data_IF_022402984234
#
_entry.id   IF_022402984234
#
_cell.length_a   1.000
_cell.length_b   1.000
_cell.length_c   1.000
_cell.angle_alpha   90.00
_cell.angle_beta   90.00
_cell.angle_gamma   90.00
#
_symmetry.space_group_name_H-M   'P 1'
#
loop_
_entity.id
_entity.type
_entity.pdbx_description
1 polymer ?
#
# COMPACT_ATOMS: atom_id res chain seq x y z
N UNK A 1 7.17 -12.31 -1.72
CA UNK A 1 6.71 -12.03 -0.37
C UNK A 1 4.61 -12.91 -0.48
N UNK A 2 4.72 -13.18 0.84
CA UNK A 2 3.40 -13.85 0.88
C UNK A 2 3.42 -15.13 0.98
N UNK A 3 4.49 -16.02 0.83
CA UNK A 3 4.20 -17.42 0.44
C UNK A 3 3.88 -18.15 2.03
N UNK A 4 3.70 -19.05 1.85
CA UNK A 4 2.90 -19.74 2.97
C UNK A 4 4.36 -20.50 3.82
N UNK A 5 4.19 -20.53 5.00
CA UNK A 5 5.25 -21.41 5.80
C UNK A 5 5.69 -22.06 5.82
N UNK A 6 4.78 -23.33 5.24
CA UNK A 6 4.85 -25.15 4.90
C UNK A 6 5.70 -25.04 3.74
N UNK A 7 5.42 -23.91 2.60
CA UNK A 7 6.29 -23.58 1.89
C UNK A 7 7.83 -23.76 1.76
N UNK A 8 8.24 -22.82 2.81
CA UNK A 8 9.18 -22.33 3.14
C UNK A 8 10.10 -23.16 4.32
N UNK A 9 9.68 -24.62 4.97
CA UNK A 9 9.53 -25.33 5.77
C UNK A 9 11.44 -25.91 6.19
N UNK A 10 11.54 -25.70 5.20
CA UNK A 10 13.29 -26.18 4.59
C UNK A 10 14.11 -25.29 4.69
N UNK A 11 13.74 -24.05 4.00
CA UNK A 11 14.33 -22.87 4.58
C UNK A 11 14.46 -22.62 5.65
N UNK A 12 13.34 -22.24 6.23
CA UNK A 12 13.02 -22.02 8.02
C UNK A 12 14.50 -22.28 8.86
N UNK A 13 14.53 -24.14 8.19
CA UNK A 13 15.58 -25.08 9.29
C UNK A 13 16.49 -24.74 8.82
N UNK A 14 17.33 -24.69 7.68
CA UNK A 14 17.87 -24.33 7.17
C UNK A 14 19.11 -23.27 7.27
N UNK A 15 18.59 -22.11 7.82
CA UNK A 15 19.18 -20.89 7.69
C UNK A 15 18.62 -20.69 9.51
N UNK A 16 18.09 -21.15 9.93
CA UNK A 16 17.64 -21.20 11.42
C UNK A 16 16.71 -19.95 12.04
N UNK A 17 15.76 -20.01 10.96
CA UNK A 17 14.80 -18.50 10.83
C UNK A 17 13.88 -18.88 12.39
N UNK A 18 13.75 -17.60 13.14
CA UNK A 18 13.02 -17.47 14.24
C UNK A 18 11.41 -17.00 13.35
N UNK A 19 9.89 -18.36 13.67
CA UNK A 19 9.19 -18.21 13.40
C UNK A 19 8.42 -17.38 14.30
N UNK A 20 7.64 -16.31 14.16
CA UNK A 20 6.77 -15.58 15.55
C UNK A 20 5.41 -15.16 14.54
N UNK A 21 4.42 -15.08 15.57
CA UNK A 21 3.42 -14.48 14.90
C UNK A 21 3.22 -13.08 15.29
N UNK A 22 2.52 -12.35 14.55
CA UNK A 22 2.59 -10.77 14.34
C UNK A 22 1.97 -10.26 15.09
N UNK A 23 2.64 -9.43 16.13
CA UNK A 23 2.16 -8.81 17.48
C UNK A 23 1.38 -7.27 16.82
N UNK A 24 0.02 -7.95 16.59
CA UNK A 24 -1.02 -6.33 15.81
C UNK A 24 -0.83 -5.40 16.41
N UNK A 25 -1.54 -5.58 18.15
CA UNK A 25 -1.49 -4.24 18.52
C UNK A 25 -0.23 -3.40 18.84
N UNK A 26 0.87 -4.28 18.82
CA UNK A 26 2.51 -3.47 18.31
C UNK A 26 2.40 -2.88 17.49
N UNK A 27 2.64 -3.14 16.33
CA UNK A 27 2.37 -2.62 15.12
C UNK A 27 1.18 -1.61 14.76
N UNK A 28 0.39 -1.22 15.38
CA UNK A 28 -0.80 -1.06 15.39
C UNK A 28 -0.57 0.45 16.33
N UNK A 29 0.16 0.44 17.12
CA UNK A 29 0.83 1.67 18.26
C UNK A 29 1.79 1.92 17.43
N UNK A 30 2.64 1.33 16.85
CA UNK A 30 4.00 1.86 16.49
C UNK A 30 3.43 2.60 15.05
N UNK A 31 2.28 2.37 14.59
CA UNK A 31 1.83 3.22 13.05
C UNK A 31 1.31 3.97 13.85
N UNK A 32 0.33 3.92 14.59
CA UNK A 32 -0.28 5.27 15.04
C UNK A 32 0.57 6.49 15.67
N UNK A 33 1.51 6.38 16.12
CA UNK A 33 3.03 7.05 16.48
C UNK A 33 3.65 7.82 15.28
N UNK A 34 4.03 7.35 14.13
CA UNK A 34 4.46 7.41 13.07
C UNK A 34 3.55 8.56 12.26
N UNK A 35 1.84 7.91 12.06
CA UNK A 35 0.89 8.72 11.35
C UNK A 35 0.16 10.21 12.01
N UNK A 36 0.65 9.78 13.54
CA UNK A 36 0.23 11.31 14.48
C UNK A 36 1.37 12.13 14.34
N UNK A 37 2.47 12.06 13.87
CA UNK A 37 4.13 12.80 13.69
C UNK A 37 3.55 13.05 12.20
N UNK A 38 3.25 12.64 11.28
CA UNK A 38 3.30 12.84 10.09
C UNK A 38 1.74 13.92 9.72
N UNK A 39 0.68 13.71 10.80
CA UNK A 39 -0.23 14.65 10.83
C UNK A 39 0.12 16.04 11.03
N UNK A 40 0.69 16.27 12.18
CA UNK A 40 1.30 17.40 12.75
C UNK A 40 2.20 18.03 11.86
N UNK A 41 2.58 17.42 10.75
CA UNK A 41 3.91 18.66 10.23
C UNK A 41 3.20 19.08 8.69
N UNK A 42 1.68 18.89 8.45
CA UNK A 42 0.67 19.04 7.23
C UNK A 42 -0.35 19.52 7.51
N UNK A 43 -1.29 20.44 6.63
CA UNK A 43 -2.11 20.69 7.39
C UNK A 43 -3.53 19.59 6.84
N UNK A 44 -3.05 18.60 5.51
CA UNK A 44 -4.05 17.44 5.34
C UNK A 44 -3.26 16.38 4.98
N UNK A 45 -3.98 15.41 5.41
CA UNK A 45 -3.84 14.23 5.38
C UNK A 45 -4.51 12.60 5.59
N UNK A 46 -4.54 11.58 5.08
CA UNK A 46 -5.50 10.42 4.86
C UNK A 46 -4.56 9.44 5.21
N UNK A 47 -5.08 9.10 6.58
CA UNK A 47 -4.49 7.32 6.37
C UNK A 47 -4.79 6.19 5.89
N UNK A 48 -4.33 5.65 4.45
CA UNK A 48 -4.52 4.39 3.80
C UNK A 48 -4.33 3.33 4.47
N UNK A 49 -3.35 2.82 5.39
CA UNK A 49 -3.05 1.83 5.71
C UNK A 49 -2.85 1.74 6.98
N UNK A 50 -1.93 0.53 7.23
CA UNK A 50 -1.02 0.44 8.87
C UNK A 50 0.02 1.42 8.78
N UNK A 51 0.28 1.10 6.94
CA UNK A 51 1.85 1.36 7.03
C UNK A 51 2.11 2.67 5.76
N UNK A 52 0.77 3.36 5.65
CA UNK A 52 0.69 4.35 4.30
C UNK A 52 -0.52 5.22 4.80
N UNK A 53 -0.11 6.93 4.53
CA UNK A 53 -0.57 7.83 4.43
C UNK A 53 -0.31 8.77 3.07
N UNK A 54 -1.67 9.48 2.70
CA UNK A 54 -1.07 10.74 1.85
C UNK A 54 -1.11 11.77 2.29
N UNK A 55 -0.99 12.72 1.67
CA UNK A 55 -0.07 13.70 1.96
C UNK A 55 -1.18 15.01 0.87
N UNK A 56 -1.27 15.98 1.00
CA UNK A 56 -1.53 17.13 0.00
C UNK A 56 -0.34 17.69 0.25
N UNK A 57 -0.28 18.21 -0.35
CA UNK A 57 0.92 19.68 -0.75
C UNK A 57 1.06 20.87 -1.31
N UNK A 58 -0.53 20.53 -2.02
CA UNK A 58 -0.84 21.96 -2.73
C UNK A 58 -0.50 23.10 -2.29
N UNK A 59 -0.99 23.32 -0.83
CA UNK A 59 -0.67 24.51 -0.44
C UNK A 59 0.80 24.75 0.95
N UNK A 60 1.36 24.10 0.40
CA UNK A 60 2.44 23.81 1.23
C UNK A 60 3.41 25.02 0.28
N UNK A 61 3.95 26.37 0.46
CA UNK A 61 4.53 26.86 -0.74
C UNK A 61 6.36 26.84 0.42
N UNK A 62 6.58 25.47 -0.08
CA UNK A 62 8.03 25.28 1.00
C UNK A 62 9.23 23.97 -0.31
N UNK A 63 10.20 23.86 -0.34
CA UNK A 63 10.57 22.92 -1.54
C UNK A 63 10.07 21.64 -0.22
N UNK A 64 9.51 20.81 -1.32
CA UNK A 64 8.70 19.38 -1.05
C UNK A 64 10.29 18.25 -0.89
N UNK A 65 11.19 18.16 -1.78
CA UNK A 65 12.64 17.51 -1.92
C UNK A 65 12.91 17.58 -0.31
N UNK A 66 13.13 18.79 -0.37
CA UNK A 66 14.40 19.06 1.30
C UNK A 66 12.94 18.84 2.12
N UNK A 67 11.89 19.30 2.04
CA UNK A 67 10.90 18.50 3.21
C UNK A 67 10.49 17.47 3.36
N UNK A 68 10.46 16.87 2.49
CA UNK A 68 10.51 15.40 2.17
C UNK A 68 11.52 14.36 3.20
N UNK A 69 13.12 15.12 3.04
CA UNK A 69 13.76 14.44 3.49
C UNK A 69 13.79 14.64 5.13
N UNK A 70 13.36 16.50 5.03
CA UNK A 70 14.00 16.29 6.49
C UNK A 70 13.00 15.78 7.40
N UNK A 71 11.32 15.31 6.96
CA UNK A 71 10.57 14.49 7.58
C UNK A 71 10.71 13.41 7.58
N UNK A 72 11.55 12.44 6.79
CA UNK A 72 12.09 11.09 6.56
C UNK A 72 12.93 10.74 7.87
N UNK A 73 14.03 11.73 8.35
CA UNK A 73 14.76 12.14 8.96
C UNK A 73 14.14 11.92 10.63
N UNK A 74 13.42 12.96 10.51
CA UNK A 74 12.32 13.42 11.60
C UNK A 74 11.84 11.99 12.43
N UNK A 75 10.99 11.18 11.26
CA UNK A 75 9.97 10.19 11.56
C UNK A 75 11.60 9.06 12.28
N UNK A 76 12.06 8.81 11.60
CA UNK A 76 12.96 8.16 12.07
C UNK A 76 14.37 8.32 13.15
N UNK A 77 14.16 9.54 13.37
CA UNK A 77 14.80 9.73 14.97
C UNK A 77 14.06 9.95 15.98
N UNK A 78 12.40 10.20 16.04
CA UNK A 78 11.61 9.89 16.95
C UNK A 78 10.96 8.55 17.01
N UNK A 79 10.62 7.99 16.05
CA UNK A 79 10.18 6.80 16.08
C UNK A 79 10.75 5.47 16.34
N UNK A 80 12.53 5.55 15.16
CA UNK A 80 13.28 4.55 15.16
C UNK A 80 12.36 3.57 13.37
N UNK A 81 11.17 4.61 12.63
CA UNK A 81 10.81 3.53 11.75
C UNK A 81 11.30 4.33 10.74
N UNK A 82 12.28 3.35 9.71
CA UNK A 82 12.67 4.58 8.61
C UNK A 82 11.52 4.36 7.38
N UNK A 83 11.21 4.77 6.76
CA UNK A 83 10.03 5.50 5.63
C UNK A 83 10.65 5.62 4.30
N UNK A 84 10.22 6.03 3.22
CA UNK A 84 10.13 6.09 1.92
C UNK A 84 8.97 6.87 1.60
N UNK A 85 9.48 7.68 0.89
CA UNK A 85 8.10 9.05 0.27
C UNK A 85 8.54 9.09 -1.19
N UNK A 86 7.30 9.51 -1.30
CA UNK A 86 7.02 9.41 -3.10
C UNK A 86 6.12 10.54 -3.25
N UNK A 87 6.90 11.42 -4.02
CA UNK A 87 5.71 12.98 -4.10
C UNK A 87 5.38 13.01 -6.35
N UNK A 88 4.15 13.17 -6.32
CA UNK A 88 4.02 13.38 -7.68
C UNK A 88 2.42 13.86 -7.53
N UNK A 89 1.89 14.24 -8.64
CA UNK A 89 0.65 14.76 -9.17
C UNK A 89 -0.67 14.11 -8.81
N UNK A 90 -0.39 12.76 -8.59
CA UNK A 90 -1.37 11.45 -8.66
C UNK A 90 -1.00 10.72 -6.89
N UNK A 91 -1.56 10.11 -6.52
CA UNK A 91 -1.61 8.80 -5.46
C UNK A 91 -1.15 8.10 -6.21
N UNK A 92 -1.32 7.45 -7.15
CA UNK A 92 -0.87 6.77 -8.30
C UNK A 92 0.58 6.74 -8.71
N UNK A 93 0.83 7.90 -9.29
CA UNK A 93 2.18 8.52 -9.14
C UNK A 93 3.19 8.57 -8.06
N UNK A 94 2.79 9.01 -7.09
CA UNK A 94 2.83 9.12 -5.50
C UNK A 94 3.40 7.57 -5.27
N UNK A 95 2.42 6.83 -5.53
CA UNK A 95 3.25 5.34 -5.21
C UNK A 95 4.60 4.83 -6.04
N UNK A 96 4.55 4.94 -7.32
CA UNK A 96 5.26 4.75 -8.08
C UNK A 96 7.07 5.41 -7.52
N UNK A 97 6.91 6.50 -7.19
CA UNK A 97 7.95 7.45 -6.79
C UNK A 97 7.85 6.67 -5.59
N UNK A 98 7.43 6.52 -4.48
CA UNK A 98 7.89 5.92 -3.63
C UNK A 98 8.30 4.28 -3.66
N UNK A 99 8.36 3.74 -4.33
CA UNK A 99 8.30 2.54 -4.49
C UNK A 99 9.99 2.55 -5.15
N UNK A 100 9.91 3.13 -6.81
CA UNK A 100 11.25 3.91 -6.72
C UNK A 100 12.18 4.06 -6.11
N UNK A 101 12.16 5.31 -5.13
CA UNK A 101 12.72 5.95 -4.00
C UNK A 101 13.61 4.53 -2.73
N UNK A 102 12.34 3.67 -2.84
CA UNK A 102 12.65 2.15 -2.03
C UNK A 102 14.27 1.08 -2.42
N UNK A 103 14.10 1.61 -3.93
CA UNK A 103 14.98 1.01 -4.51
C UNK A 103 15.86 0.92 -5.07
N UNK A 104 16.26 2.38 -5.39
CA UNK A 104 17.18 3.54 -5.82
C UNK A 104 18.15 3.74 -4.61
N UNK A 105 19.44 3.94 -4.24
CA UNK A 105 20.22 3.96 -3.77
C UNK A 105 20.65 5.67 -3.87
N UNK A 106 21.03 5.99 -4.64
CA UNK A 106 20.57 7.47 -5.06
C UNK A 106 19.20 8.42 -4.29
N UNK A 107 18.14 7.61 -4.73
CA UNK A 107 17.24 9.12 -4.11
C UNK A 107 17.25 8.86 -2.45
N UNK A 108 18.07 7.57 -1.77
CA UNK A 108 18.01 7.85 -0.38
C UNK A 108 16.25 7.78 -0.04
N UNK A 109 16.01 6.65 -0.31
CA UNK A 109 14.15 6.75 0.02
C UNK A 109 13.45 8.22 -0.43
N UNK A 110 13.73 9.13 -0.77
CA UNK A 110 12.95 10.10 -1.21
C UNK A 110 12.82 10.33 -2.76
N UNK A 111 11.40 10.36 -3.51
CA UNK A 111 11.80 10.52 -4.49
C UNK A 111 10.35 11.38 -5.37
N UNK A 112 10.90 12.23 -6.06
CA UNK A 112 9.49 13.52 -6.66
C UNK A 112 9.68 13.11 -7.78
N UNK A 113 8.67 13.15 -8.64
CA UNK A 113 8.16 12.91 -9.72
C UNK A 113 7.47 14.29 -10.23
N UNK A 114 8.52 14.89 -11.29
CA UNK A 114 7.34 16.63 -11.17
C UNK A 114 7.14 16.42 -12.71
N UNK A 115 8.25 16.54 -13.46
CA UNK A 115 8.52 16.71 -15.21
C UNK A 115 7.97 15.25 -15.42
N UNK A 116 7.08 15.11 -16.99
CA UNK A 116 7.12 14.25 -17.73
C UNK A 116 8.50 13.21 -17.84
N UNK A 117 9.37 13.85 -18.36
CA UNK A 117 10.20 13.24 -18.93
C UNK A 117 10.87 11.89 -17.58
N UNK A 118 10.67 12.33 -16.54
CA UNK A 118 10.87 11.12 -14.95
C UNK A 118 9.90 10.78 -15.00
N UNK A 119 8.37 11.20 -15.02
CA UNK A 119 7.33 9.92 -15.17
C UNK A 119 7.38 9.35 -16.13
N UNK A 120 7.69 9.70 -17.28
CA UNK A 120 7.83 8.38 -18.51
C UNK A 120 8.30 7.40 -18.15
N UNK A 121 9.91 7.77 -17.72
CA UNK A 121 11.16 6.65 -17.28
C UNK A 121 10.83 6.20 -16.09
N UNK A 122 10.41 6.52 -14.85
CA UNK A 122 9.45 6.04 -13.76
C UNK A 122 8.40 4.46 -14.17
N UNK A 123 7.17 5.08 -15.45
CA UNK A 123 6.21 4.14 -15.97
C UNK A 123 7.16 3.36 -16.58
N UNK A 124 8.03 3.40 -17.69
CA UNK A 124 8.79 2.48 -18.43
C UNK A 124 9.54 1.45 -17.04
N UNK A 125 10.03 1.78 -16.39
CA UNK A 125 10.89 1.43 -15.15
C UNK A 125 9.61 0.23 -14.47
N UNK A 126 8.66 0.47 -14.42
CA UNK A 126 7.58 0.05 -13.44
C UNK A 126 6.69 -1.50 -13.89
N UNK A 127 6.44 -2.35 -13.86
CA UNK A 127 5.48 -3.33 -14.27
C UNK A 127 3.98 -2.85 -13.97
N UNK A 128 3.72 -3.34 -15.02
CA UNK A 128 1.78 -3.14 -14.91
C UNK A 128 1.52 -3.57 -13.74
N UNK A 129 1.52 -4.96 -13.40
CA UNK A 129 1.59 -5.55 -12.42
C UNK A 129 1.90 -4.86 -11.21
N UNK A 130 2.68 -4.03 -11.14
CA UNK A 130 3.27 -3.65 -9.46
C UNK A 130 2.61 -1.85 -9.58
N UNK A 131 1.75 -1.73 -10.62
CA UNK A 131 0.75 -0.51 -9.97
C UNK A 131 -0.32 -0.75 -9.70
N UNK A 132 -0.73 0.54 -8.86
CA UNK A 132 -1.85 0.69 -7.70
C UNK A 132 -2.92 0.27 -8.52
N UNK A 133 -3.69 -0.78 -7.82
CA UNK A 133 -4.83 -0.90 -8.31
C UNK A 133 -4.89 -1.61 -9.63
N UNK A 134 -4.15 -2.30 -9.46
CA UNK A 134 -3.53 -3.64 -10.45
C UNK A 134 -3.51 -4.99 -10.25
N UNK A 135 -4.54 -5.82 -9.65
CA UNK A 135 -4.50 -6.92 -9.18
C UNK A 135 -4.11 -8.11 -10.00
N UNK A 136 -3.59 -9.64 -9.07
CA UNK A 136 -2.80 -10.03 -10.67
C UNK A 136 -3.26 -10.99 -11.10
N UNK A 137 -5.18 -10.74 -11.11
CA UNK A 137 -5.71 -10.98 -12.28
C UNK A 137 -5.61 -10.39 -13.38
N UNK A 138 -5.57 -8.79 -13.41
CA UNK A 138 -5.74 -7.79 -14.24
C UNK A 138 -4.41 -7.44 -14.90
N UNK A 139 -3.43 -8.00 -14.23
CA UNK A 139 -1.99 -7.80 -14.40
C UNK A 139 -1.57 -9.18 -15.68
N UNK A 140 -2.32 -10.47 -14.72
CA UNK A 140 -2.20 -11.31 -16.51
C UNK A 140 -2.85 -11.40 -17.46
N UNK A 141 -3.96 -10.33 -17.74
CA UNK A 141 -4.77 -9.87 -18.57
C UNK A 141 -4.22 -8.94 -19.55
N UNK A 142 -3.51 -7.88 -19.30
CA UNK A 142 -2.60 -6.96 -19.39
C UNK A 142 -1.61 -7.98 -20.03
N UNK A 143 -0.68 -8.38 -19.86
CA UNK A 143 0.55 -9.02 -19.97
C UNK A 143 0.27 -10.34 -21.35
N UNK A 144 -1.24 -10.86 -21.36
CA UNK A 144 -1.48 -11.57 -22.35
C UNK A 144 -1.92 -10.79 -23.79
N UNK A 145 -1.88 -9.25 -23.60
CA UNK A 145 -1.79 -8.58 -24.89
C UNK A 145 -1.06 -7.69 -24.67
N UNK A 146 0.37 -8.04 -24.05
CA UNK A 146 1.48 -6.91 -24.30
C UNK A 146 2.00 -5.51 -24.10
N UNK A 147 0.42 -5.31 -22.75
CA UNK A 147 1.21 -4.26 -21.72
C UNK A 147 1.71 -5.26 -20.68
N UNK A 148 2.87 -4.59 -20.67
CA UNK A 148 3.92 -5.49 -19.39
C UNK A 148 4.11 -4.20 -18.26
N UNK A 149 4.75 -2.46 -18.89
CA UNK A 149 4.80 -1.70 -17.91
C UNK A 149 3.78 -0.32 -18.08
N UNK A 150 4.10 -0.33 -17.11
CA UNK A 150 2.94 1.12 -16.26
C UNK A 150 3.22 2.59 -17.44
N UNK A 151 4.15 2.33 -18.14
CA UNK A 151 3.69 3.66 -19.31
C UNK A 151 3.12 2.94 -20.71
N UNK A 152 3.03 1.56 -20.80
CA UNK A 152 2.09 0.83 -21.92
C UNK A 152 0.83 1.04 -21.05
N UNK A 153 0.30 0.70 -19.91
CA UNK A 153 -1.03 0.69 -19.58
C UNK A 153 -1.42 2.43 -19.54
N UNK A 154 -0.57 3.29 -19.18
CA UNK A 154 -1.09 5.25 -19.04
C UNK A 154 -1.15 5.12 -20.39
N UNK A 155 -1.03 4.29 -21.60
CA UNK A 155 -1.29 4.88 -23.11
C UNK A 155 -2.48 4.17 -23.85
N UNK A 156 -3.12 3.22 -22.94
CA UNK A 156 -4.20 2.69 -23.60
C UNK A 156 -5.64 3.54 -23.73
N UNK A 157 -6.77 3.27 -24.12
CA UNK A 157 -7.25 4.11 -24.34
C UNK A 157 -8.01 4.42 -23.29
N UNK A 158 -9.33 5.05 -22.61
CA UNK A 158 -9.79 5.02 -21.46
C UNK A 158 -11.26 3.87 -21.44
N UNK A 159 -11.55 3.86 -23.01
CA UNK A 159 -12.56 2.61 -23.26
C UNK A 159 -11.96 1.29 -22.59
N UNK A 160 -11.21 1.01 -23.56
CA UNK A 160 -10.05 -0.47 -22.83
C UNK A 160 -9.61 -0.78 -21.81
N UNK A 161 -9.67 0.53 -20.65
CA UNK A 161 -9.14 0.18 -19.41
C UNK A 161 -10.41 -0.30 -18.62
N UNK A 162 -11.66 0.98 -19.06
CA UNK A 162 -12.78 0.69 -18.66
C UNK A 162 -13.26 -1.23 -19.10
N UNK A 163 -13.14 -0.92 -19.88
CA UNK A 163 -13.43 -3.07 -20.41
C UNK A 163 -12.76 -3.58 -19.54
N UNK A 164 -11.44 -3.93 -19.98
CA UNK A 164 -10.66 -4.67 -18.96
C UNK A 164 -10.30 -4.86 -17.93
N UNK A 165 -10.21 -3.52 -16.96
CA UNK A 165 -10.07 -3.44 -15.40
C UNK A 165 -11.28 -2.90 -14.49
N UNK A 166 -12.30 -2.59 -15.48
CA UNK A 166 -13.83 -1.84 -14.62
C UNK A 166 -13.20 -0.52 -14.59
N UNK A 167 -14.41 0.56 -14.12
CA UNK A 167 -14.14 1.77 -13.28
C UNK A 167 -12.90 2.33 -12.79
N UNK A 168 -12.52 1.23 -12.09
CA UNK A 168 -11.34 1.07 -10.90
C UNK A 168 -9.90 1.28 -12.08
N UNK A 169 -10.07 0.37 -12.46
CA UNK A 169 -8.89 0.25 -13.21
C UNK A 169 -8.83 1.55 -14.60
N UNK A 170 -10.09 2.48 -14.95
CA UNK A 170 -10.00 3.71 -15.44
C UNK A 170 -9.29 4.96 -15.03
N UNK A 171 -9.80 4.81 -13.58
CA UNK A 171 -9.28 6.03 -12.56
C UNK A 171 -7.83 5.57 -12.28
N UNK A 172 -7.21 4.58 -12.49
CA UNK A 172 -5.67 3.80 -12.20
C UNK A 172 -5.13 4.78 -13.56
N UNK A 173 -5.27 4.47 -15.05
CA UNK A 173 -4.97 5.02 -15.83
C UNK A 173 -4.73 6.42 -16.55
N UNK A 174 -6.06 7.07 -15.91
CA UNK A 174 -6.30 8.70 -15.75
C UNK A 174 -5.11 9.26 -14.63
N UNK A 175 -5.03 8.46 -13.47
CA UNK A 175 -3.88 8.88 -12.87
C UNK A 175 -2.52 8.77 -13.01
N UNK A 176 -2.41 8.06 -14.03
CA UNK A 176 -1.13 7.71 -14.45
C UNK A 176 -0.42 8.39 -15.11
N UNK A 177 -2.15 9.17 -16.06
CA UNK A 177 -1.57 10.23 -16.81
C UNK A 177 -1.25 11.39 -16.17
N UNK A 178 -1.59 11.85 -14.88
CA UNK A 178 -1.33 12.93 -13.93
C UNK A 178 -2.93 13.65 -13.44
N UNK A 179 -4.04 12.79 -13.79
CA UNK A 179 -5.12 13.22 -13.84
C UNK A 179 -5.41 12.63 -12.39
N UNK A 180 -6.34 13.48 -11.53
CA UNK A 180 -6.46 13.34 -10.30
C UNK A 180 -8.14 13.10 -10.06
N UNK A 181 -8.32 11.27 -9.89
CA UNK A 181 -9.27 10.59 -9.83
C UNK A 181 -9.90 10.69 -8.08
N UNK A 182 -8.77 10.37 -7.22
CA UNK A 182 -9.46 10.47 -6.21
C UNK A 182 -8.96 11.58 -5.11
N UNK A 183 -10.24 12.04 -4.56
CA UNK A 183 -9.39 13.22 -3.36
C UNK A 183 -8.70 12.40 -2.12
N UNK A 184 -8.37 13.34 -1.06
CA UNK A 184 -7.68 12.96 -0.28
C UNK A 184 -8.76 12.46 1.22
N UNK A 185 -9.88 12.95 0.89
CA UNK A 185 -10.59 12.23 1.95
C UNK A 185 -12.02 11.80 1.26
N UNK A 186 -11.36 10.53 0.56
CA UNK A 186 -11.69 9.17 0.55
C UNK A 186 -11.83 8.69 2.13
N UNK A 187 -13.05 9.63 2.61
CA UNK A 187 -12.78 9.19 3.97
C UNK A 187 -12.92 7.33 4.25
N UNK A 188 -12.79 6.44 5.02
CA UNK A 188 -12.84 5.19 4.92
C UNK A 188 -14.29 4.86 5.34
N UNK A 189 -14.77 4.48 3.98
CA UNK A 189 -16.57 4.20 4.46
C UNK A 189 -16.42 3.16 5.37
N UNK A 190 -17.67 3.65 6.53
CA UNK A 190 -18.12 3.10 7.64
C UNK A 190 -18.35 1.36 7.62
N UNK A 191 -17.66 1.35 8.75
CA UNK A 191 -17.28 -0.39 8.58
C UNK A 191 -18.58 -0.95 8.50
N UNK A 192 -19.28 -1.40 7.05
CA UNK A 192 -20.45 -2.20 7.42
C UNK A 192 -19.79 -3.28 7.74
N UNK A 193 -18.84 -4.61 7.65
CA UNK A 193 -19.09 -5.88 8.45
C UNK A 193 -17.41 -5.67 9.28
N UNK A 194 -18.13 -6.49 10.74
CA UNK A 194 -16.76 -6.70 11.50
C UNK A 194 -16.99 -8.68 10.94
N UNK A 195 -15.42 -8.66 10.94
CA UNK A 195 -14.95 -10.38 10.94
C UNK A 195 -14.16 -10.65 12.02
N UNK A 196 -14.00 -12.14 12.40
CA UNK A 196 -12.85 -12.44 13.26
C UNK A 196 -12.90 -13.55 13.37
N UNK A 197 -11.73 -14.19 12.67
CA UNK A 197 -11.95 -15.39 12.13
C UNK A 197 -10.03 -15.76 12.44
N UNK A 198 -10.01 -17.25 12.92
CA UNK A 198 -9.09 -18.11 13.38
C UNK A 198 -8.86 -19.32 12.90
N UNK A 199 -7.19 -19.76 12.28
CA UNK A 199 -7.31 -21.62 11.87
C UNK A 199 -6.80 -22.33 12.81
N UNK A 200 -8.17 -23.30 12.83
CA UNK A 200 -7.50 -24.39 13.83
C UNK A 200 -6.00 -25.05 13.41
N UNK A 201 -5.66 -25.58 14.59
CA UNK A 201 -3.98 -26.52 14.44
C UNK A 201 -4.30 -27.73 14.10
N UNK A 202 -5.63 -27.89 13.94
CA UNK A 202 -5.94 -29.90 13.62
C UNK A 202 -7.45 -29.57 13.15
N UNK A 203 -8.24 -30.60 12.37
CA UNK A 203 -9.53 -30.63 12.15
C UNK A 203 -10.46 -31.01 13.15
N UNK A 204 -11.30 -30.30 13.57
CA UNK A 204 -12.18 -30.21 14.34
C UNK A 204 -13.62 -31.04 14.37
N UNK A 205 -14.04 -31.88 14.56
CA UNK A 205 -15.21 -32.98 14.08
C UNK A 205 -15.90 -32.84 15.50
N UNK A 206 -15.58 -32.47 16.78
CA UNK A 206 -16.32 -32.34 17.97
C UNK A 206 -17.00 -31.19 18.05
N UNK A 207 -18.59 -31.18 18.51
CA UNK A 207 -19.59 -30.11 18.15
C UNK A 207 -19.47 -29.12 19.18
N UNK A 208 -18.96 -29.69 20.31
CA UNK A 208 -19.10 -28.68 21.51
C UNK A 208 -17.38 -27.63 21.20
N UNK A 209 -16.77 -28.83 20.76
CA UNK A 209 -15.26 -27.45 20.78
C UNK A 209 -15.40 -26.29 19.25
N UNK A 210 -16.41 -26.55 18.70
CA UNK A 210 -16.96 -26.01 17.15
C UNK A 210 -17.31 -24.64 17.83
N UNK A 211 -18.56 -25.25 19.18
CA UNK A 211 -19.51 -24.17 19.60
C UNK A 211 -19.01 -23.23 20.28
N UNK A 212 -18.04 -23.65 21.22
CA UNK A 212 -16.80 -22.72 22.10
C UNK A 212 -16.23 -22.12 21.07
N UNK A 213 -16.22 -22.03 19.97
CA UNK A 213 -14.99 -21.30 18.76
C UNK A 213 -15.80 -20.76 18.71
N UNK A 214 -16.92 -20.73 18.12
CA UNK A 214 -17.88 -20.32 17.45
C UNK A 214 -18.48 -18.65 18.75
N UNK A 215 -18.71 -19.02 19.77
CA UNK A 215 -19.05 -18.25 21.10
C UNK A 215 -18.20 -17.29 21.39
N UNK A 216 -16.75 -17.48 21.64
CA UNK A 216 -15.31 -17.06 21.75
C UNK A 216 -15.51 -16.18 20.19
N UNK A 217 -15.64 -16.38 18.89
CA UNK A 217 -15.56 -15.68 17.67
C UNK A 217 -16.58 -14.43 18.11
N UNK A 218 -17.84 -14.72 18.08
CA UNK A 218 -19.14 -13.65 18.56
C UNK A 218 -18.94 -13.05 19.53
N UNK A 219 -18.13 -13.31 20.71
CA UNK A 219 -17.99 -12.26 22.00
C UNK A 219 -17.04 -11.40 21.49
N UNK A 220 -15.81 -11.72 20.26
CA UNK A 220 -14.76 -11.17 20.01
C UNK A 220 -15.45 -9.88 18.65
N UNK A 221 -16.23 -10.10 18.19
CA UNK A 221 -16.57 -9.55 16.91
C UNK A 221 -17.34 -8.84 17.59
N UNK A 222 -18.40 -8.96 18.31
CA UNK A 222 -19.60 -7.94 19.20
C UNK A 222 -18.61 -6.73 19.99
N UNK A 223 -17.50 -7.00 20.71
CA UNK A 223 -16.36 -6.10 21.17
C UNK A 223 -15.49 -5.51 20.25
N UNK A 224 -15.63 -5.36 18.70
CA UNK A 224 -15.12 -4.46 17.45
C UNK A 224 -16.32 -3.27 17.20
N UNK A 225 -17.79 -4.09 17.79
CA UNK A 225 -18.58 -3.07 17.31
C UNK A 225 -19.03 -1.66 17.98
#
# INVERSE_FOLDING_TARGET
>A
MGQPLFEIRDLVRRHNVIVKSSNYALYGDISRRVMTLVASEVPDSAIYSIDEIFIDLDNMSINHDQWARDLKAKILRETGIPVGIGISTTKTLAKIANRLAKKSFKADGVLMLKDQKWIDLALERTEAGDVWGVGRKFAQKLASIGITTALQLRDIPDQAARQMMTVGGLKTVRELRGICCSDLDDSPAQRETVCVSRSFSKEIDDREMLKEALLSFAGRACAKL
#
